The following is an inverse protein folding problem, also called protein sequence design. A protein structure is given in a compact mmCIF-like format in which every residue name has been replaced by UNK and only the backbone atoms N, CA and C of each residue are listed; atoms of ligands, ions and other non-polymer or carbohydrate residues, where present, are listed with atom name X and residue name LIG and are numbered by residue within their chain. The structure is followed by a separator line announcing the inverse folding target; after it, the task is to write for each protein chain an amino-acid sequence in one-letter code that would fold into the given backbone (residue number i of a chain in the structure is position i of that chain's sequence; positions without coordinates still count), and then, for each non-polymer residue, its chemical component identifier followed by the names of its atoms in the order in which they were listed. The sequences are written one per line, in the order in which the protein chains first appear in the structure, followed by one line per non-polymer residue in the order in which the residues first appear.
data_IF_887422442402
#
_entry.id   IF_887422442402
#
_cell.length_a   1.000
_cell.length_b   1.000
_cell.length_c   1.000
_cell.angle_alpha   90.00
_cell.angle_beta   90.00
_cell.angle_gamma   90.00
#
_symmetry.space_group_name_H-M   'P 1'
#
loop_
_entity.id
_entity.type
_entity.pdbx_description
1 polymer ?
#
# COMPACT_ATOMS: atom_id res chain seq x y z
N UNK A 1 -47.78 -7.05 11.07
CA UNK A 1 -47.35 -5.62 11.28
C UNK A 1 -45.45 -6.16 11.76
N UNK A 2 -44.79 -5.82 10.74
CA UNK A 2 -43.72 -5.98 10.35
C UNK A 2 -43.00 -4.47 10.15
N UNK A 3 -42.07 -4.26 11.17
CA UNK A 3 -41.50 -2.56 10.95
C UNK A 3 -40.12 -3.11 10.73
N UNK A 4 -39.24 -2.55 9.71
CA UNK A 4 -38.34 -2.70 9.07
C UNK A 4 -37.23 -1.71 9.72
N UNK A 5 -36.22 -2.07 10.51
CA UNK A 5 -35.13 -1.16 10.87
C UNK A 5 -33.76 -0.82 10.07
N UNK A 6 -34.35 0.52 9.46
CA UNK A 6 -33.28 0.94 8.91
C UNK A 6 -31.58 1.36 8.86
N UNK A 7 -30.76 0.79 8.35
CA UNK A 7 -29.31 0.84 8.77
C UNK A 7 -28.80 1.92 7.90
N UNK A 8 -28.20 3.25 9.06
CA UNK A 8 -27.40 4.62 8.70
C UNK A 8 -26.16 4.07 8.64
N UNK A 9 -25.61 4.28 7.26
CA UNK A 9 -24.27 4.59 6.90
C UNK A 9 -24.05 6.13 6.72
N UNK A 10 -23.36 6.09 7.72
CA UNK A 10 -23.22 8.02 7.63
C UNK A 10 -21.76 8.32 7.42
N UNK A 11 -21.53 9.03 6.18
CA UNK A 11 -20.97 9.33 5.34
C UNK A 11 -20.66 10.88 5.82
N UNK A 12 -18.67 11.26 5.96
CA UNK A 12 -18.76 12.82 6.42
C UNK A 12 -17.90 13.22 5.23
N UNK A 13 -18.80 13.85 4.84
CA UNK A 13 -18.26 15.10 3.64
C UNK A 13 -17.63 16.15 4.44
N UNK A 14 -16.29 16.83 3.83
CA UNK A 14 -16.13 18.08 4.44
C UNK A 14 -15.20 18.75 3.21
N UNK A 15 -16.23 19.55 2.52
CA UNK A 15 -15.51 20.69 1.61
C UNK A 15 -14.78 21.65 2.31
N UNK A 16 -13.50 21.75 1.06
CA UNK A 16 -12.52 23.46 0.84
C UNK A 16 -13.26 24.37 1.24
N UNK A 17 -11.45 24.70 1.84
CA UNK A 17 -11.01 26.03 1.41
C UNK A 17 -10.12 26.63 2.06
N UNK A 18 -8.77 26.91 1.94
CA UNK A 18 -7.66 28.15 2.42
C UNK A 18 -6.75 27.94 1.73
N UNK A 19 -6.14 28.89 0.77
CA UNK A 19 -5.14 29.54 0.20
C UNK A 19 -4.27 30.64 1.51
N UNK A 20 -3.33 29.61 1.83
CA UNK A 20 -2.25 31.11 2.32
C UNK A 20 -1.42 30.78 1.98
N UNK A 21 -0.16 31.67 1.10
CA UNK A 21 1.10 31.85 0.47
C UNK A 21 1.73 32.91 0.91
N UNK A 22 2.89 32.24 1.83
CA UNK A 22 3.73 33.05 2.56
C UNK A 22 5.24 32.21 2.93
N UNK A 23 5.93 32.64 2.55
CA UNK A 23 7.50 32.79 3.55
C UNK A 23 8.54 31.81 3.38
N UNK A 24 9.74 31.84 2.50
CA UNK A 24 10.50 32.04 2.72
C UNK A 24 11.72 30.75 3.37
N UNK A 25 12.46 30.42 2.53
CA UNK A 25 13.55 29.33 3.18
C UNK A 25 14.95 30.82 3.90
N UNK A 26 15.17 30.05 5.69
CA UNK A 26 16.07 30.56 5.80
C UNK A 26 16.89 29.23 6.34
N UNK A 27 18.11 29.45 5.53
CA UNK A 27 19.35 28.77 6.03
C UNK A 27 19.34 29.19 7.00
N UNK A 28 19.29 28.36 8.57
CA UNK A 28 19.69 28.64 9.86
C UNK A 28 21.46 27.79 9.90
N UNK A 29 22.12 29.16 9.95
CA UNK A 29 23.34 28.55 10.34
C UNK A 29 23.58 28.36 11.74
N UNK A 30 23.69 27.29 12.23
CA UNK A 30 24.01 26.58 13.41
C UNK A 30 25.60 26.91 14.40
N UNK A 31 24.84 28.12 15.00
CA UNK A 31 25.96 28.43 16.17
C UNK A 31 25.30 27.56 17.61
N UNK A 32 26.08 27.06 18.07
CA UNK A 32 26.29 25.75 18.67
C UNK A 32 24.67 26.15 19.82
N UNK A 33 23.76 25.06 20.77
CA UNK A 33 23.53 24.82 21.65
C UNK A 33 23.90 23.99 21.93
N UNK A 34 24.44 23.83 23.49
CA UNK A 34 25.02 22.59 24.36
C UNK A 34 24.30 21.51 23.73
N UNK A 35 24.37 20.29 23.31
CA UNK A 35 24.35 18.69 23.13
C UNK A 35 23.43 18.58 24.78
N UNK A 36 21.56 18.90 24.73
CA UNK A 36 21.06 17.67 25.50
C UNK A 36 21.48 16.49 24.86
N UNK A 37 21.85 15.44 25.45
CA UNK A 37 21.90 14.14 25.07
C UNK A 37 20.44 13.29 25.31
N UNK A 38 19.71 13.86 23.69
CA UNK A 38 18.49 12.64 24.31
C UNK A 38 18.54 10.99 24.47
N UNK A 39 18.00 10.75 25.47
CA UNK A 39 17.65 9.35 26.06
C UNK A 39 16.90 8.54 25.18
N UNK A 40 16.99 8.67 23.72
CA UNK A 40 16.19 7.94 22.94
C UNK A 40 16.34 6.45 23.21
N UNK A 41 15.70 5.65 22.22
CA UNK A 41 16.65 3.86 22.09
C UNK A 41 17.49 4.09 21.68
N UNK A 42 18.74 3.24 21.66
CA UNK A 42 20.11 3.07 20.94
C UNK A 42 19.20 2.43 19.46
N UNK A 43 19.78 3.17 18.74
CA UNK A 43 19.94 2.36 17.07
C UNK A 43 21.28 1.93 16.74
N UNK A 44 21.10 0.29 16.53
CA UNK A 44 22.40 -0.18 16.56
C UNK A 44 21.94 -1.37 14.67
N UNK A 45 23.38 -1.65 14.13
CA UNK A 45 23.05 -2.53 13.48
C UNK A 45 22.84 -3.92 14.10
N UNK A 46 22.08 -4.87 13.27
CA UNK A 46 22.21 -6.64 13.88
C UNK A 46 23.29 -6.76 13.64
N UNK A 47 23.80 -7.70 14.26
CA UNK A 47 25.13 -8.75 14.30
C UNK A 47 25.49 -9.93 13.04
N UNK A 48 26.41 -9.00 12.52
CA UNK A 48 26.92 -9.25 10.83
C UNK A 48 25.89 -8.68 9.78
N UNK A 49 25.36 -7.50 10.33
CA UNK A 49 24.67 -6.50 9.24
C UNK A 49 25.73 -6.54 8.29
N UNK A 50 25.56 -6.80 6.68
CA UNK A 50 26.47 -6.89 6.21
C UNK A 50 25.77 -5.73 4.77
N UNK A 51 26.47 -4.84 4.54
CA UNK A 51 26.18 -3.25 3.75
C UNK A 51 26.62 -4.47 1.80
N UNK A 52 24.81 -4.42 1.45
CA UNK A 52 25.06 -4.62 0.81
C UNK A 52 26.19 -3.64 -0.63
N UNK A 53 26.40 -3.97 -1.71
CA UNK A 53 26.93 -2.78 -2.62
C UNK A 53 26.16 -2.94 -3.64
N UNK A 54 25.59 -1.42 -3.65
CA UNK A 54 24.74 -0.49 -4.54
C UNK A 54 25.48 -0.08 -5.56
N UNK A 55 24.41 -0.39 -7.01
CA UNK A 55 24.65 0.76 -8.23
C UNK A 55 25.39 2.15 -7.75
N UNK A 56 26.12 2.77 -8.51
CA UNK A 56 26.25 4.19 -8.80
C UNK A 56 24.69 4.98 -9.24
N UNK A 57 24.01 4.13 -9.62
CA UNK A 57 22.90 4.70 -10.43
C UNK A 57 21.84 4.23 -10.88
N UNK A 58 20.55 4.51 -10.34
CA UNK A 58 19.76 3.82 -10.88
C UNK A 58 18.22 4.85 -11.75
N UNK A 59 17.52 3.90 -12.74
CA UNK A 59 16.71 4.87 -13.27
C UNK A 59 15.52 5.44 -12.56
N UNK A 60 15.22 6.67 -12.90
CA UNK A 60 14.27 6.99 -12.49
C UNK A 60 12.75 7.36 -13.26
N UNK A 61 11.34 6.61 -13.23
CA UNK A 61 10.20 6.61 -14.24
C UNK A 61 9.36 7.98 -14.00
N UNK A 62 9.09 8.39 -14.88
CA UNK A 62 7.76 9.01 -14.55
C UNK A 62 6.87 8.56 -14.60
N UNK A 63 5.32 8.71 -13.26
CA UNK A 63 4.24 7.89 -13.54
C UNK A 63 3.62 8.23 -14.85
N UNK A 64 3.00 7.86 -15.44
CA UNK A 64 1.90 8.19 -16.66
C UNK A 64 0.80 7.98 -15.89
N UNK A 65 0.32 9.35 -15.45
CA UNK A 65 -1.14 10.15 -15.08
C UNK A 65 -2.37 8.79 -15.35
N UNK A 66 -2.69 7.90 -14.80
CA UNK A 66 -3.66 6.64 -15.02
C UNK A 66 -5.22 7.46 -14.96
N UNK A 67 -5.26 9.31 -16.09
CA UNK A 67 -6.90 9.56 -16.01
C UNK A 67 -7.52 8.59 -17.14
N UNK A 68 -8.12 7.80 -16.21
CA UNK A 68 -9.57 7.04 -16.90
C UNK A 68 -10.63 7.76 -17.33
N UNK A 69 -10.59 7.32 -18.75
CA UNK A 69 -11.93 8.23 -19.22
C UNK A 69 -12.67 7.62 -19.37
N UNK A 70 -13.63 7.58 -19.68
CA UNK A 70 -15.22 6.18 -19.83
C UNK A 70 -14.84 5.38 -20.60
N UNK A 71 -13.96 5.78 -21.57
CA UNK A 71 -13.78 4.26 -22.89
C UNK A 71 -12.94 3.46 -21.92
N UNK A 72 -11.50 3.95 -21.14
CA UNK A 72 -11.13 2.85 -20.45
C UNK A 72 -11.67 2.16 -19.83
N UNK A 73 -12.60 3.02 -18.60
CA UNK A 73 -13.46 2.22 -18.10
C UNK A 73 -14.33 1.13 -18.39
N UNK A 74 -15.01 1.24 -19.51
CA UNK A 74 -15.55 0.82 -20.38
C UNK A 74 -15.17 -0.85 -20.69
N UNK A 75 -13.83 -0.97 -20.78
CA UNK A 75 -13.15 -2.24 -21.46
C UNK A 75 -12.92 -2.52 -20.28
N UNK A 76 -12.41 -2.20 -19.19
CA UNK A 76 -12.40 -2.82 -17.59
C UNK A 76 -13.62 -3.33 -17.34
N UNK A 77 -14.89 -2.69 -17.51
CA UNK A 77 -15.77 -3.04 -17.03
C UNK A 77 -16.43 -4.61 -17.79
N UNK A 78 -16.63 -4.29 -19.60
CA UNK A 78 -15.90 -5.45 -20.15
C UNK A 78 -15.44 -6.85 -19.91
N UNK A 79 -14.26 -6.31 -19.85
CA UNK A 79 -13.54 -7.11 -19.40
C UNK A 79 -13.60 -8.29 -18.24
N UNK A 80 -14.24 -7.39 -17.20
CA UNK A 80 -15.17 -8.10 -16.05
C UNK A 80 -16.52 -8.62 -15.71
N UNK A 81 -16.71 -8.43 -17.25
CA UNK A 81 -18.39 -9.25 -17.31
C UNK A 81 -19.45 -7.80 -17.01
N UNK A 82 -19.06 -6.61 -16.84
CA UNK A 82 -20.18 -5.66 -17.14
C UNK A 82 -20.48 -5.61 -18.03
N UNK A 83 -21.65 -4.96 -18.45
CA UNK A 83 -22.40 -4.09 -19.86
C UNK A 83 -22.00 -2.64 -19.76
N UNK A 84 -21.41 -1.92 -19.07
CA UNK A 84 -21.46 -0.44 -19.14
C UNK A 84 -20.79 0.05 -17.92
N UNK A 85 -20.30 1.23 -17.60
CA UNK A 85 -20.34 2.03 -16.19
C UNK A 85 -21.23 3.34 -16.16
N UNK A 86 -21.09 3.99 -15.02
CA UNK A 86 -22.06 5.25 -14.89
C UNK A 86 -20.69 6.00 -13.77
N UNK A 87 -20.41 7.49 -14.25
CA UNK A 87 -19.54 8.40 -13.21
C UNK A 87 -20.33 9.02 -12.24
N UNK A 88 -19.83 8.41 -11.22
CA UNK A 88 -20.39 9.20 -9.73
C UNK A 88 -19.11 9.36 -8.72
N UNK A 89 -19.56 10.92 -8.27
CA UNK A 89 -17.98 11.27 -7.44
C UNK A 89 -16.68 11.16 -8.10
N UNK A 90 -16.13 11.62 -9.48
CA UNK A 90 -14.95 10.88 -9.62
C UNK A 90 -14.71 9.65 -10.23
N UNK A 91 -15.58 8.77 -10.01
CA UNK A 91 -15.48 7.14 -9.89
C UNK A 91 -16.37 6.64 -11.26
N UNK A 92 -15.93 5.73 -12.02
CA UNK A 92 -16.69 4.94 -13.29
C UNK A 92 -17.37 3.84 -12.01
N UNK A 93 -18.46 3.55 -12.10
CA UNK A 93 -18.98 2.57 -11.08
C UNK A 93 -19.84 1.74 -12.14
N UNK A 94 -20.32 0.52 -11.82
CA UNK A 94 -21.09 -0.47 -12.10
C UNK A 94 -21.62 -1.75 -11.06
N UNK A 95 -22.82 -1.66 -11.46
CA UNK A 95 -23.93 -2.55 -10.72
C UNK A 95 -24.40 -3.46 -11.36
N UNK A 96 -23.84 -5.15 -11.08
CA UNK A 96 -24.67 -6.65 -11.81
C UNK A 96 -24.62 -7.76 -10.89
N UNK A 97 -26.14 -7.69 -10.80
CA UNK A 97 -26.37 -9.33 -9.87
C UNK A 97 -25.98 -8.50 -8.66
N UNK A 98 -25.38 -9.11 -7.67
CA UNK A 98 -24.24 -8.92 -6.70
C UNK A 98 -23.53 -8.56 -6.87
N UNK A 99 -22.58 -8.10 -8.27
CA UNK A 99 -21.36 -7.60 -7.64
C UNK A 99 -21.12 -6.26 -8.30
N UNK A 100 -19.94 -5.39 -7.77
CA UNK A 100 -19.98 -4.05 -7.79
C UNK A 100 -18.28 -3.75 -8.24
N UNK A 101 -18.55 -3.30 -8.95
CA UNK A 101 -17.39 -2.61 -9.96
C UNK A 101 -17.18 -0.94 -9.44
N UNK A 102 -16.05 -0.33 -8.94
CA UNK A 102 -15.21 0.69 -8.62
C UNK A 102 -13.91 1.11 -9.47
N UNK A 103 -13.93 1.99 -10.42
CA UNK A 103 -12.72 2.96 -10.78
C UNK A 103 -12.52 3.93 -10.76
N UNK A 104 -11.52 4.90 -9.98
CA UNK A 104 -11.33 5.83 -9.87
C UNK A 104 -10.65 6.83 -10.42
N UNK A 105 -11.22 7.61 -11.23
CA UNK A 105 -10.59 8.24 -12.14
C UNK A 105 -9.44 8.57 -12.05
N UNK A 106 -8.94 9.48 -10.98
CA UNK A 106 -7.55 9.95 -10.52
C UNK A 106 -6.37 9.38 -10.25
N UNK A 107 -6.40 7.74 -9.66
CA UNK A 107 -5.60 6.91 -9.43
C UNK A 107 -5.43 6.03 -10.03
N UNK A 108 -6.65 5.38 -10.65
CA UNK A 108 -6.78 4.15 -11.55
C UNK A 108 -6.43 3.22 -10.63
N UNK A 109 -7.46 3.15 -9.89
CA UNK A 109 -7.69 2.35 -8.23
C UNK A 109 -9.03 1.39 -9.03
N UNK A 110 -8.69 0.17 -9.41
CA UNK A 110 -10.42 -0.47 -9.29
C UNK A 110 -10.20 -1.50 -7.98
N UNK A 111 -11.42 -1.80 -8.00
CA UNK A 111 -12.19 -2.55 -7.24
C UNK A 111 -13.36 -3.32 -7.85
N UNK A 112 -13.40 -4.49 -7.88
CA UNK A 112 -14.87 -5.31 -7.90
C UNK A 112 -14.13 -6.12 -7.50
N UNK A 113 -16.29 -6.94 -7.15
CA UNK A 113 -16.19 -8.04 -5.99
C UNK A 113 -18.10 -8.15 -5.29
N UNK A 114 -18.36 -9.25 -5.11
CA UNK A 114 -19.26 -9.59 -4.25
C UNK A 114 -19.18 -8.72 -2.88
N UNK A 115 -19.75 -7.91 -2.41
CA UNK A 115 -19.44 -7.24 -1.39
C UNK A 115 -19.48 -8.46 -0.18
N UNK A 116 -20.58 -8.65 -0.09
CA UNK A 116 -21.37 -10.09 1.07
C UNK A 116 -20.03 -11.34 0.68
N UNK A 117 -19.87 -11.50 0.18
CA UNK A 117 -19.00 -12.67 -0.20
C UNK A 117 -17.20 -12.54 0.05
N UNK A 118 -16.75 -11.26 -0.17
CA UNK A 118 -15.09 -10.79 0.26
C UNK A 118 -15.19 -10.35 1.47
N UNK A 119 -16.47 -9.56 2.00
CA UNK A 119 -16.57 -9.24 3.58
C UNK A 119 -17.60 -9.94 4.83
N UNK A 120 -18.13 -11.10 4.21
CA UNK A 120 -19.18 -11.80 5.00
C UNK A 120 -18.20 -12.48 5.75
N UNK A 121 -18.95 -13.42 6.87
CA UNK A 121 -18.70 -14.67 6.60
C UNK A 121 -19.00 -16.21 5.97
N UNK A 122 -17.89 -16.49 5.67
CA UNK A 122 -18.16 -17.47 4.64
C UNK A 122 -18.52 -18.95 5.53
N UNK A 123 -19.72 -19.21 4.61
CA UNK A 123 -20.37 -20.60 5.49
C UNK A 123 -19.14 -21.70 4.80
N UNK A 124 -18.46 -22.36 5.69
CA UNK A 124 -17.84 -23.66 5.61
C UNK A 124 -17.01 -24.08 4.29
N UNK A 125 -16.51 -23.70 3.39
CA UNK A 125 -15.89 -23.65 2.23
C UNK A 125 -14.81 -24.68 2.39
N UNK A 126 -13.99 -25.20 2.31
CA UNK A 126 -12.46 -25.72 2.00
C UNK A 126 -11.59 -24.65 1.34
N UNK A 127 -10.48 -23.94 2.72
CA UNK A 127 -9.54 -23.21 1.82
C UNK A 127 -8.79 -23.83 0.68
N UNK A 128 -8.98 -23.44 -0.34
CA UNK A 128 -7.54 -23.97 -1.13
C UNK A 128 -6.62 -23.83 -1.02
N UNK A 129 -5.61 -24.76 -1.31
CA UNK A 129 -3.92 -24.68 -1.42
C UNK A 129 -3.39 -23.24 -1.79
N UNK A 130 -2.19 -22.65 -0.85
CA UNK A 130 -1.75 -21.22 -1.47
C UNK A 130 -1.29 -21.76 -3.27
N UNK A 131 -1.03 -22.62 -3.44
CA UNK A 131 -0.70 -23.09 -5.09
C UNK A 131 -1.38 -23.44 -5.96
N UNK A 132 -2.72 -23.87 -5.33
CA UNK A 132 -4.29 -23.70 -6.15
C UNK A 132 -4.64 -22.31 -6.29
N UNK A 133 -4.84 -21.37 -5.29
CA UNK A 133 -5.28 -20.18 -5.17
C UNK A 133 -4.61 -19.47 -6.35
N UNK A 134 -2.90 -19.46 -6.39
CA UNK A 134 -2.10 -18.71 -7.38
C UNK A 134 -2.65 -19.08 -8.72
N UNK A 135 -2.76 -20.55 -9.00
CA UNK A 135 -3.14 -20.92 -10.46
C UNK A 135 -3.92 -20.17 -10.87
N UNK A 136 -5.49 -20.08 -9.55
CA UNK A 136 -6.86 -19.50 -10.18
C UNK A 136 -6.55 -18.22 -10.26
N UNK A 137 -5.62 -17.48 -9.39
CA UNK A 137 -5.98 -15.95 -9.66
C UNK A 137 -5.26 -15.52 -10.48
N UNK A 138 -3.99 -16.02 -11.20
CA UNK A 138 -2.97 -15.99 -12.13
C UNK A 138 -3.89 -16.05 -13.49
N UNK A 139 -4.91 -17.34 -13.67
CA UNK A 139 -5.68 -17.57 -15.01
C UNK A 139 -6.63 -16.19 -14.64
N UNK A 140 -7.45 -15.93 -13.67
CA UNK A 140 -8.54 -15.27 -13.67
C UNK A 140 -7.91 -13.60 -14.42
N UNK A 141 -6.84 -13.52 -14.22
CA UNK A 141 -6.12 -12.16 -14.30
C UNK A 141 -5.99 -12.43 -15.56
N UNK A 142 -5.18 -13.37 -15.87
CA UNK A 142 -4.85 -13.43 -17.75
C UNK A 142 -5.91 -13.15 -18.67
N UNK A 143 -6.84 -14.25 -18.58
CA UNK A 143 -7.96 -14.66 -18.82
C UNK A 143 -8.65 -12.75 -19.80
N UNK A 144 -8.49 -12.41 -18.29
CA UNK A 144 -9.09 -10.68 -18.37
C UNK A 144 -8.34 -9.83 -18.66
N UNK A 145 -6.88 -10.33 -19.42
CA UNK A 145 -6.00 -8.84 -19.83
C UNK A 145 -5.36 -7.91 -18.38
N UNK A 146 -5.83 -8.46 -17.41
CA UNK A 146 -5.70 -7.91 -16.16
C UNK A 146 -3.95 -8.33 -15.23
N UNK A 147 -3.62 -9.19 -16.09
CA UNK A 147 -2.05 -9.73 -15.49
C UNK A 147 -1.08 -8.89 -15.88
N UNK A 148 -0.17 -8.01 -15.80
CA UNK A 148 0.75 -7.20 -16.42
C UNK A 148 1.95 -7.85 -16.47
N UNK A 149 2.65 -7.91 -17.47
CA UNK A 149 4.18 -9.16 -17.49
C UNK A 149 5.06 -8.68 -16.72
N UNK A 150 5.06 -7.50 -15.63
CA UNK A 150 6.02 -7.01 -14.73
C UNK A 150 5.47 -7.24 -13.46
N UNK A 151 4.47 -8.14 -13.88
CA UNK A 151 3.83 -8.93 -12.12
C UNK A 151 4.36 -10.02 -11.73
N UNK A 152 4.50 -10.35 -10.45
CA UNK A 152 4.77 -11.14 -9.79
C UNK A 152 4.38 -11.74 -9.00
N UNK A 153 3.74 -13.19 -8.68
CA UNK A 153 3.15 -13.68 -6.90
C UNK A 153 4.36 -13.14 -5.90
N UNK A 154 3.54 -12.30 -5.27
CA UNK A 154 4.24 -11.53 -4.03
C UNK A 154 3.79 -12.77 -2.58
N UNK A 155 2.94 -12.87 -2.44
CA UNK A 155 2.21 -14.05 -1.49
C UNK A 155 0.63 -14.24 -1.37
N UNK A 156 0.57 -15.00 -0.57
CA UNK A 156 -1.11 -15.97 -0.49
C UNK A 156 -1.22 -16.05 0.93
N UNK A 157 -2.15 -14.30 1.19
CA UNK A 157 -2.71 -14.40 2.61
C UNK A 157 -4.02 -15.65 3.02
N UNK A 158 -4.25 -15.60 4.02
CA UNK A 158 -5.12 -16.59 4.64
C UNK A 158 -6.05 -15.22 5.51
N UNK A 159 -6.87 -14.59 5.06
CA UNK A 159 -7.46 -14.03 6.52
C UNK A 159 -8.33 -15.00 7.12
N UNK A 160 -8.39 -14.83 8.46
CA UNK A 160 -9.35 -15.08 9.59
C UNK A 160 -9.96 -13.66 9.86
N UNK A 161 -11.38 -14.22 9.35
CA UNK A 161 -12.79 -13.29 9.96
C UNK A 161 -13.06 -13.53 11.23
N UNK A 162 -12.76 -12.63 12.24
CA UNK A 162 -13.55 -12.78 13.67
C UNK A 162 -14.84 -11.48 13.51
N UNK A 163 -15.84 -11.76 13.58
CA UNK A 163 -17.09 -11.43 14.02
C UNK A 163 -17.35 -11.22 15.34
N UNK A 164 -17.44 -10.41 15.87
CA UNK A 164 -17.93 -9.57 17.10
C UNK A 164 -19.49 -8.43 16.93
N UNK A 165 -19.91 -9.05 17.76
CA UNK A 165 -21.30 -8.35 17.82
C UNK A 165 -21.79 -7.32 19.17
N UNK A 166 -22.33 -6.57 19.29
CA UNK A 166 -22.30 -5.78 20.18
C UNK A 166 -24.03 -5.83 20.85
N UNK A 167 -23.65 -5.97 21.91
CA UNK A 167 -25.58 -6.02 22.55
C UNK A 167 -25.25 -4.79 22.52
N UNK A 168 -26.68 -4.17 22.09
CA UNK A 168 -27.30 -2.78 22.15
C UNK A 168 -27.75 -2.32 23.78
N UNK A 169 -28.09 -3.42 24.57
CA UNK A 169 -28.44 -3.21 25.43
C UNK A 169 -27.17 -2.77 26.68
N UNK A 170 -26.30 -3.40 26.84
CA UNK A 170 -25.07 -3.78 28.00
C UNK A 170 -23.64 -2.61 26.96
N UNK A 171 -23.77 -2.65 25.88
CA UNK A 171 -22.81 -2.36 25.09
C UNK A 171 -21.27 -3.58 24.70
N UNK A 172 -21.84 -4.73 25.62
CA UNK A 172 -20.88 -5.76 25.77
C UNK A 172 -20.43 -6.07 24.10
N UNK A 173 -19.08 -6.11 23.95
CA UNK A 173 -18.47 -6.70 22.80
C UNK A 173 -18.61 -8.35 23.29
N UNK A 174 -19.63 -9.08 22.09
CA UNK A 174 -18.97 -10.50 22.22
C UNK A 174 -18.40 -11.22 20.63
N UNK A 175 -17.88 -12.60 21.02
CA UNK A 175 -17.39 -12.64 19.36
C UNK A 175 -18.60 -13.91 19.05
N UNK A 176 -19.40 -13.43 18.21
CA UNK A 176 -20.58 -14.70 17.41
C UNK A 176 -19.83 -15.28 16.67
N UNK A 177 -18.44 -15.07 15.89
CA UNK A 177 -18.09 -16.36 15.85
C UNK A 177 -16.65 -15.74 14.36
N UNK A 178 -15.64 -16.95 14.96
CA UNK A 178 -14.54 -17.54 13.87
C UNK A 178 -14.84 -17.45 12.97
N UNK A 179 -14.64 -17.05 11.24
CA UNK A 179 -15.08 -17.87 10.61
C UNK A 179 -13.66 -18.25 9.30
N UNK A 180 -13.23 -19.56 8.55
CA UNK A 180 -11.94 -19.43 7.74
C UNK A 180 -12.51 -18.68 6.62
N UNK A 181 -11.67 -17.39 7.01
CA UNK A 181 -11.48 -16.29 5.85
C UNK A 181 -11.44 -16.78 4.34
N UNK A 182 -11.32 -15.53 3.74
CA UNK A 182 -10.80 -15.49 2.55
C UNK A 182 -9.57 -15.72 2.37
N UNK A 183 -9.38 -16.36 0.92
CA UNK A 183 -7.93 -16.49 0.37
C UNK A 183 -7.94 -15.10 -0.48
N UNK A 184 -6.32 -14.80 0.12
CA UNK A 184 -5.75 -13.66 -0.56
C UNK A 184 -5.07 -13.41 -1.51
N UNK A 185 -4.49 -13.82 -2.89
CA UNK A 185 -3.74 -13.95 -3.54
C UNK A 185 -3.16 -12.57 -4.05
N UNK A 186 -1.68 -11.89 -4.12
CA UNK A 186 -1.32 -10.77 -4.12
C UNK A 186 0.28 -10.98 -4.92
N UNK A 187 0.01 -10.21 -5.79
CA UNK A 187 0.79 -9.80 -7.25
C UNK A 187 1.61 -8.48 -6.55
N UNK A 188 2.72 -8.49 -6.81
CA UNK A 188 3.70 -7.63 -6.24
C UNK A 188 4.01 -7.63 -8.44
N UNK A 189 4.81 -5.92 -8.17
CA UNK A 189 5.43 -5.34 -9.33
C UNK A 189 7.36 -5.27 -9.76
N UNK A 190 7.99 -5.86 -10.31
CA UNK A 190 9.15 -5.71 -10.72
C UNK A 190 9.61 -4.59 -12.08
N UNK A 191 10.74 -3.69 -11.48
CA UNK A 191 11.04 -2.76 -12.46
C UNK A 191 12.67 -3.23 -12.74
N UNK A 192 12.92 -2.99 -13.59
CA UNK A 192 14.42 -3.29 -13.45
C UNK A 192 14.91 -4.66 -12.61
N UNK A 193 14.08 -5.40 -12.50
CA UNK A 193 14.12 -6.81 -11.47
C UNK A 193 14.57 -5.82 -10.24
N UNK A 194 14.00 -4.60 -9.83
CA UNK A 194 14.09 -4.49 -8.31
C UNK A 194 11.85 -4.39 -8.01
N UNK A 195 11.85 -4.52 -6.74
CA UNK A 195 10.29 -4.71 -6.44
C UNK A 195 9.80 -3.15 -6.47
N UNK A 196 8.52 -2.83 -6.87
CA UNK A 196 7.86 -1.49 -6.80
C UNK A 196 7.04 -1.92 -5.09
N UNK A 197 7.69 -1.27 -3.97
CA UNK A 197 6.73 -1.22 -2.79
C UNK A 197 5.66 -0.23 -2.49
N UNK A 198 5.27 0.15 -1.52
CA UNK A 198 4.12 0.89 -1.21
C UNK A 198 2.28 0.84 -1.84
N UNK A 199 1.45 1.75 -1.72
CA UNK A 199 0.25 1.13 -2.25
C UNK A 199 -0.43 1.36 -3.60
N UNK A 200 0.72 1.75 -4.75
CA UNK A 200 0.40 2.26 -5.61
C UNK A 200 0.70 0.96 -6.70
N UNK A 201 0.72 -0.35 -6.51
CA UNK A 201 1.63 -1.32 -7.41
C UNK A 201 1.41 -2.86 -6.88
N UNK A 202 0.25 -2.98 -6.38
CA UNK A 202 -0.52 -3.82 -6.40
C UNK A 202 -1.61 -4.88 -6.76
N UNK A 203 -1.87 -6.04 -7.09
CA UNK A 203 -2.87 -6.34 -7.46
C UNK A 203 -3.21 -7.33 -6.33
N UNK A 204 -4.51 -7.76 -5.75
CA UNK A 204 -4.82 -8.74 -5.04
C UNK A 204 -6.18 -9.12 -5.99
N UNK A 205 -6.57 -10.79 -5.75
CA UNK A 205 -7.55 -11.88 -6.13
C UNK A 205 -7.79 -12.25 -4.95
N UNK A 206 -9.31 -11.98 -4.23
CA UNK A 206 -10.12 -12.72 -3.31
C UNK A 206 -10.69 -14.11 -3.59
N UNK A 207 -10.43 -15.04 -3.03
CA UNK A 207 -10.91 -16.22 -3.01
C UNK A 207 -11.80 -16.78 -2.12
N UNK A 208 -13.22 -17.58 -2.77
CA UNK A 208 -13.81 -17.71 -1.67
C UNK A 208 -13.85 -19.56 -2.41
N UNK A 209 -13.39 -20.80 -1.31
CA UNK A 209 -13.34 -22.00 -2.15
C UNK A 209 -11.92 -21.94 -3.73
N UNK A 210 -12.78 -22.28 -4.50
CA UNK A 210 -12.19 -22.48 -5.88
C UNK A 210 -12.33 -21.02 -6.75
N UNK A 211 -13.92 -20.18 -6.07
CA UNK A 211 -14.06 -18.84 -7.15
C UNK A 211 -13.67 -17.68 -6.32
N UNK A 212 -13.50 -17.27 -7.73
CA UNK A 212 -13.00 -15.59 -7.74
C UNK A 212 -14.16 -14.80 -6.75
N UNK A 213 -13.70 -14.52 -5.92
CA UNK A 213 -15.04 -13.03 -5.18
C UNK A 213 -14.49 -11.79 -5.48
N UNK A 214 -13.65 -11.35 -5.68
CA UNK A 214 -13.13 -9.96 -5.63
C UNK A 214 -11.55 -9.91 -6.58
N UNK A 215 -11.75 -8.87 -6.89
CA UNK A 215 -9.95 -8.58 -7.07
C UNK A 215 -10.01 -6.44 -7.20
N UNK A 216 -8.81 -6.62 -6.46
CA UNK A 216 -8.25 -4.99 -6.45
C UNK A 216 -7.37 -5.11 -7.51
N UNK A 217 -7.17 -4.08 -7.84
CA UNK A 217 -6.03 -3.47 -8.99
C UNK A 217 -5.49 -1.88 -8.63
N UNK A 218 -3.99 -1.24 -8.30
CA UNK A 218 -3.36 -0.08 -8.42
C UNK A 218 -2.18 -0.88 -9.43
N UNK A 219 -2.49 -0.10 -10.61
CA UNK A 219 -1.18 -0.54 -11.74
C UNK A 219 -1.44 0.36 -12.68
N UNK A 220 -0.09 1.45 -12.80
CA UNK A 220 0.03 2.65 -13.71
C UNK A 220 1.40 1.91 -14.38
N UNK A 221 1.09 3.20 -15.54
CA UNK A 221 2.24 2.28 -16.62
C UNK A 221 3.57 4.06 -16.31
N UNK A 222 4.38 3.38 -16.37
CA UNK A 222 5.76 4.11 -16.27
C UNK A 222 6.60 4.39 -17.37
N UNK A 223 7.41 5.87 -17.65
CA UNK A 223 8.07 5.90 -18.61
C UNK A 223 9.42 6.54 -18.57
N UNK A 224 10.58 5.53 -18.77
CA UNK A 224 11.85 6.04 -18.39
C UNK A 224 11.96 8.02 -18.10
N UNK A 225 12.91 8.27 -17.33
CA UNK A 225 12.78 9.90 -17.38
C UNK A 225 14.26 10.05 -17.40
N UNK A 226 15.24 9.16 -16.88
CA UNK A 226 16.65 9.04 -17.25
C UNK A 226 17.66 8.11 -15.68
N UNK A 227 18.64 7.93 -16.30
CA UNK A 227 19.34 7.70 -15.00
C UNK A 227 19.78 8.72 -13.90
N UNK A 228 20.13 8.41 -12.39
CA UNK A 228 19.88 9.25 -12.12
C UNK A 228 21.16 8.66 -10.68
N UNK A 229 22.73 9.28 -10.22
CA UNK A 229 22.96 9.21 -9.30
C UNK A 229 22.43 8.94 -7.71
N UNK A 230 22.66 7.37 -7.48
CA UNK A 230 22.41 7.34 -6.09
C UNK A 230 22.83 7.97 -5.04
N UNK A 231 22.88 8.27 -3.54
CA UNK A 231 22.48 9.08 -2.44
C UNK A 231 23.48 7.63 -1.87
N UNK A 232 24.81 8.13 -1.19
CA UNK A 232 25.56 7.08 -0.50
C UNK A 232 24.52 6.52 0.33
N UNK A 233 24.73 5.39 0.85
CA UNK A 233 23.92 4.80 1.81
C UNK A 233 24.31 4.78 3.39
N UNK A 234 25.12 5.33 3.32
CA UNK A 234 26.24 5.56 4.74
C UNK A 234 25.54 7.45 5.20
N UNK A 235 25.37 7.97 4.38
CA UNK A 235 24.61 9.09 4.53
C UNK A 235 23.20 8.68 5.31
N UNK A 236 22.19 7.92 4.71
CA UNK A 236 21.11 7.67 5.33
C UNK A 236 21.58 7.13 6.65
N UNK A 237 22.30 6.24 7.01
CA UNK A 237 22.62 6.23 8.28
C UNK A 237 23.01 6.99 9.62
N UNK A 238 24.01 8.53 8.63
CA UNK A 238 24.47 9.03 9.18
C UNK A 238 22.83 9.92 10.03
N UNK A 239 22.38 9.61 8.91
CA UNK A 239 20.95 10.94 9.16
C UNK A 239 20.52 9.91 10.61
N UNK A 240 19.67 8.99 10.14
CA UNK A 240 19.10 8.26 10.61
C UNK A 240 19.95 7.86 12.25
N UNK A 241 21.25 8.19 12.65
CA UNK A 241 21.67 7.93 13.87
C UNK A 241 21.70 9.33 14.30
N UNK A 242 21.76 10.84 13.95
CA UNK A 242 21.39 11.95 14.52
C UNK A 242 20.44 12.37 14.77
N UNK A 243 18.83 11.60 14.28
CA UNK A 243 18.04 12.27 14.13
C UNK A 243 17.14 11.04 15.29
N UNK A 244 17.65 10.17 15.47
CA UNK A 244 17.51 9.10 15.85
C UNK A 244 16.32 8.47 15.40
N UNK A 245 15.22 7.88 16.98
CA UNK A 245 14.19 6.67 16.35
C UNK A 245 13.20 7.47 15.33
N UNK A 246 12.71 8.95 15.71
CA UNK A 246 12.12 9.78 15.13
C UNK A 246 12.32 9.86 13.49
N UNK A 247 13.44 9.62 13.45
CA UNK A 247 13.84 9.90 11.83
C UNK A 247 13.56 8.55 11.47
N UNK A 248 13.62 7.03 11.89
CA UNK A 248 13.33 5.72 11.33
C UNK A 248 11.13 5.69 11.20
N UNK A 249 10.58 6.20 12.15
CA UNK A 249 9.27 6.67 12.44
C UNK A 249 8.80 7.55 12.05
N UNK A 250 9.11 8.37 11.52
CA UNK A 250 8.69 9.32 10.51
C UNK A 250 7.02 9.29 10.31
N UNK A 251 6.26 9.93 10.30
CA UNK A 251 5.37 9.76 10.07
C UNK A 251 4.38 8.26 10.78
N UNK A 252 4.90 7.45 11.34
CA UNK A 252 4.50 6.00 12.23
C UNK A 252 4.23 6.38 13.33
N UNK A 253 2.61 6.81 13.62
CA UNK A 253 1.82 7.00 14.35
C UNK A 253 1.46 5.70 15.17
N UNK A 254 1.98 5.69 17.01
CA UNK A 254 1.45 4.78 17.76
C UNK A 254 2.75 3.57 17.23
N UNK A 255 3.62 3.50 17.05
CA UNK A 255 4.78 2.99 17.34
C UNK A 255 5.17 2.40 18.14
N UNK A 256 4.99 1.47 19.02
CA UNK A 256 5.45 1.36 20.52
C UNK A 256 7.58 0.54 19.74
N UNK A 257 8.35 0.75 20.56
CA UNK A 257 9.71 0.63 20.63
C UNK A 257 9.88 -0.07 21.88
N UNK A 258 10.90 -0.57 21.96
CA UNK A 258 11.84 -1.03 22.51
C UNK A 258 13.09 -0.05 23.37
N UNK A 259 14.13 -0.39 24.52
CA UNK A 259 15.27 0.27 24.76
C UNK A 259 16.59 0.18 23.39
N UNK A 260 16.06 -0.85 22.54
CA UNK A 260 17.36 -0.99 21.59
C UNK A 260 16.33 -1.01 20.39
N UNK A 261 16.62 -0.55 19.19
CA UNK A 261 16.04 -0.52 17.86
C UNK A 261 16.95 -1.03 16.85
N UNK A 262 17.19 -2.35 16.44
CA UNK A 262 17.38 -3.02 15.30
C UNK A 262 18.10 -3.19 13.84
N UNK A 263 18.37 -2.20 13.00
CA UNK A 263 18.34 -1.90 11.78
C UNK A 263 19.11 -3.83 11.33
N UNK A 264 18.05 -4.72 10.75
CA UNK A 264 18.16 -5.93 10.53
C UNK A 264 19.02 -6.45 8.78
N UNK A 265 18.41 -5.13 8.04
CA UNK A 265 18.71 -5.56 6.33
C UNK A 265 18.50 -3.83 6.02
N UNK A 266 19.10 -4.10 4.82
CA UNK A 266 18.33 -3.33 3.98
C UNK A 266 18.64 -3.61 2.08
N UNK A 267 17.80 -2.98 1.51
CA UNK A 267 17.22 -3.46 -0.19
C UNK A 267 17.72 -2.01 -0.68
N UNK A 268 17.28 -1.88 -1.67
CA UNK A 268 17.20 -1.28 -2.79
C UNK A 268 15.51 -1.85 -3.67
N UNK A 269 14.51 -0.65 -3.26
CA UNK A 269 13.34 -0.80 -4.13
C UNK A 269 13.30 -0.06 -5.18
N UNK A 270 12.15 0.50 -5.67
CA UNK A 270 10.98 1.65 -6.09
C UNK A 270 9.92 1.88 -5.35
N UNK A 271 9.95 3.05 -4.93
CA UNK A 271 8.80 3.03 -4.19
C UNK A 271 6.94 4.40 -5.15
N UNK A 272 5.92 3.55 -5.30
CA UNK A 272 4.94 3.94 -5.77
C UNK A 272 4.18 3.92 -4.76
N UNK A 273 3.65 4.72 -3.91
CA UNK A 273 2.72 5.25 -2.99
C UNK A 273 1.52 6.46 -3.65
N UNK A 274 1.53 6.16 -4.77
CA UNK A 274 0.71 7.40 -5.76
C UNK A 274 -0.83 7.21 -6.18
N UNK A 275 -1.28 5.71 -5.02
CA UNK A 275 -2.33 5.63 -4.47
C UNK A 275 -3.41 6.85 -3.25
N UNK A 276 -2.33 6.82 -2.30
CA UNK A 276 -2.13 7.86 -1.50
C UNK A 276 -1.81 9.00 -1.69
N UNK A 277 -0.60 9.07 -1.97
CA UNK A 277 -0.23 10.60 -2.37
C UNK A 277 -0.26 10.75 -3.70
N UNK A 278 -1.26 11.21 -4.21
CA UNK A 278 -1.83 11.55 -5.20
C UNK A 278 -0.99 12.43 -6.46
N UNK A 279 -0.08 13.20 -5.93
CA UNK A 279 1.01 14.39 -6.61
C UNK A 279 2.09 13.55 -6.29
N UNK A 280 2.43 12.30 -5.85
CA UNK A 280 3.88 11.51 -6.49
C UNK A 280 3.45 11.43 -8.33
N UNK A 281 4.27 12.12 -8.60
CA UNK A 281 4.65 12.26 -10.05
C UNK A 281 5.71 11.43 -10.76
N UNK A 282 6.68 10.69 -9.80
CA UNK A 282 7.84 9.46 -10.92
C UNK A 282 7.74 8.20 -9.28
N UNK A 283 8.19 7.13 -9.98
CA UNK A 283 8.45 6.49 -9.59
C UNK A 283 9.64 6.18 -8.86
N UNK A 284 10.14 6.18 -7.49
CA UNK A 284 11.70 6.48 -7.42
C UNK A 284 12.18 5.58 -7.11
N UNK A 285 13.84 5.19 -7.17
CA UNK A 285 15.14 4.11 -6.12
C UNK A 285 14.53 4.79 -4.76
N UNK A 286 14.32 3.47 -3.64
CA UNK A 286 14.28 3.59 -2.42
C UNK A 286 15.44 2.84 -1.36
N UNK A 287 15.95 3.16 -0.71
CA UNK A 287 16.73 2.15 0.10
C UNK A 287 15.53 2.27 1.19
N UNK A 288 15.13 0.73 1.09
CA UNK A 288 14.13 -0.52 2.35
C UNK A 288 15.07 -0.91 3.21
N UNK A 289 15.17 -0.46 4.29
CA UNK A 289 15.53 -0.56 5.94
C UNK A 289 14.45 -1.18 6.69
N UNK A 290 14.87 -3.23 6.76
CA UNK A 290 14.10 -3.52 7.40
C UNK A 290 14.62 -3.05 9.23
N UNK A 291 13.62 -3.19 9.97
CA UNK A 291 13.72 -2.55 11.43
C UNK A 291 13.22 -3.60 12.53
N UNK A 292 13.52 -3.36 13.29
CA UNK A 292 13.31 -4.63 14.74
C UNK A 292 12.94 -3.42 15.95
N UNK A 293 11.57 -3.43 16.04
CA UNK A 293 11.55 -2.00 16.97
C UNK A 293 11.47 -2.32 18.33
N UNK A 294 11.53 -3.87 18.48
CA UNK A 294 11.78 -5.19 19.91
C UNK A 294 10.50 -6.11 19.88
N UNK A 295 10.69 -6.86 20.53
CA UNK A 295 10.01 -7.92 20.56
C UNK A 295 9.16 -8.47 19.36
N UNK A 296 9.84 -8.67 18.69
CA UNK A 296 9.50 -9.37 17.48
C UNK A 296 8.80 -8.23 16.29
N UNK A 297 8.40 -6.66 16.75
CA UNK A 297 7.96 -6.34 15.83
C UNK A 297 8.81 -5.76 14.58
N UNK A 298 8.85 -6.09 13.26
CA UNK A 298 9.37 -5.48 12.30
C UNK A 298 8.52 -4.57 11.69
N UNK A 299 9.08 -3.75 10.94
CA UNK A 299 9.01 -2.71 9.95
C UNK A 299 9.74 -2.48 9.11
N UNK A 300 9.60 -2.40 7.78
CA UNK A 300 10.24 -1.67 6.76
C UNK A 300 10.03 -0.26 6.53
N UNK A 301 10.82 0.55 6.49
CA UNK A 301 11.22 1.83 6.21
C UNK A 301 11.98 2.64 5.06
N UNK A 302 11.55 3.41 4.14
CA UNK A 302 11.91 3.81 2.99
C UNK A 302 12.32 5.22 2.55
N UNK A 303 13.82 5.11 2.30
CA UNK A 303 14.52 6.73 2.37
C UNK A 303 14.63 6.87 0.97
N UNK A 304 14.44 7.86 0.10
CA UNK A 304 14.58 8.26 -0.73
C UNK A 304 16.42 7.82 -1.19
N UNK A 305 16.77 6.89 -2.53
CA UNK A 305 17.44 6.86 -2.65
C UNK A 305 18.09 7.73 -3.98
N UNK A 306 17.67 8.85 -4.28
CA UNK A 306 18.15 9.72 -5.37
C UNK A 306 17.44 10.94 -4.48
N UNK A 307 17.98 12.02 -4.75
CA UNK A 307 18.07 13.55 -4.54
C UNK A 307 17.60 14.41 -5.77
N UNK A 308 15.76 14.33 -5.50
CA UNK A 308 15.43 14.97 -6.89
C UNK A 308 14.50 16.05 -5.95
N UNK A 309 14.67 17.48 -6.35
CA UNK A 309 14.46 18.97 -5.71
C UNK A 309 13.29 18.80 -4.90
N UNK A 310 12.09 17.97 -5.20
CA UNK A 310 10.41 18.22 -5.07
C UNK A 310 9.94 16.92 -4.79
N UNK A 311 11.09 15.81 -4.10
CA UNK A 311 10.07 13.94 -3.63
C UNK A 311 10.00 14.31 -2.14
N UNK A 312 8.83 14.66 -1.74
CA UNK A 312 8.41 14.33 0.14
C UNK A 312 9.05 12.85 0.38
N UNK A 313 9.23 13.21 1.61
CA UNK A 313 9.68 11.54 2.42
C UNK A 313 8.11 11.23 2.21
N UNK A 314 7.92 10.08 2.17
CA UNK A 314 6.43 9.07 2.38
C UNK A 314 6.75 7.77 2.94
N UNK A 315 5.51 8.08 3.83
CA UNK A 315 5.17 6.70 5.12
C UNK A 315 4.73 5.14 4.19
N UNK A 316 4.63 4.13 4.57
CA UNK A 316 4.73 2.81 4.10
C UNK A 316 3.71 2.74 5.03
N UNK A 317 1.94 2.81 5.29
CA UNK A 317 1.65 2.03 6.52
C UNK A 317 1.33 0.17 5.84
N UNK A 318 2.11 -0.45 6.55
CA UNK A 318 1.90 -1.47 6.55
C UNK A 318 0.92 -2.67 7.37
#
# INVERSE_FOLDING_TARGET
MRCWGAIFVAIFAIGASGVILIGGVRLATAQGEESKTWSGPQIVLAENFLLPEFPGELRVYRIVGPEVDENQAERLAEALGFAGVREVGGRFVADENSWHLEVDRETGYLWCGEVDRVYGVPEGAPLVSPEEASVLAESFLAERGLLPEDAYLEEVRRDEIRVSAVDPETGKIWERGTGRGMVQVWFGRRVDNLEVVGSGCGIAVSLAGEEVVGVRRCWKEYTPLGSFPLLPFHEILADVRSKGVNRLLEGVKGAVYGERVVIRGVRLAYLDDSRIHRDQGFLLPVYGLTVDLGRGHLLEVFFPAVALPSAPYFEVCG
#
